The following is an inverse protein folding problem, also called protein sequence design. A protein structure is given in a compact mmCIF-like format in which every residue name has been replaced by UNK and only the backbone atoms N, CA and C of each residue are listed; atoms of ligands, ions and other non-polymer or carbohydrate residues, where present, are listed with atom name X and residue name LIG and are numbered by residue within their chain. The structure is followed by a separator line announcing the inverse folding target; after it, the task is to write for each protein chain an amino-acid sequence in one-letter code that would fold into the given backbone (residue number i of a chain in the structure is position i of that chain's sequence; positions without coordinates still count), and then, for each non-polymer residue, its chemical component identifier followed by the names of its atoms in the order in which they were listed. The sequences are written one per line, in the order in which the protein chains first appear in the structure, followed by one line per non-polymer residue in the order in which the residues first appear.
data_IF_016358439898
#
_entry.id   IF_016358439898
#
_cell.length_a   1.000
_cell.length_b   1.000
_cell.length_c   1.000
_cell.angle_alpha   90.00
_cell.angle_beta   90.00
_cell.angle_gamma   90.00
#
_symmetry.space_group_name_H-M   'P 1'
#
loop_
_entity.id
_entity.type
_entity.pdbx_description
1 polymer ?
#
# COMPACT_ATOMS: atom_id res chain seq x y z
N UNK A 1 -7.04 -9.50 14.88
CA UNK A 1 -6.23 -10.67 14.36
C UNK A 1 -4.97 -9.76 14.06
N UNK A 2 -5.25 -9.00 13.14
CA UNK A 2 -3.89 -8.46 12.33
C UNK A 2 -2.92 -8.03 13.32
N UNK A 3 -3.62 -7.22 14.06
CA UNK A 3 -2.99 -6.18 15.63
C UNK A 3 -2.74 -7.06 16.43
N UNK A 4 -2.74 -8.25 16.60
CA UNK A 4 -2.12 -8.86 17.56
C UNK A 4 -1.04 -10.20 16.99
N UNK A 5 -0.48 -9.89 15.99
CA UNK A 5 0.41 -10.55 15.43
C UNK A 5 1.44 -10.00 14.87
N UNK A 6 3.23 -10.63 14.92
CA UNK A 6 4.02 -10.05 15.03
C UNK A 6 4.04 -9.64 13.45
N UNK A 7 5.33 -9.02 13.24
CA UNK A 7 5.36 -7.92 11.86
C UNK A 7 5.81 -8.87 10.97
N UNK A 8 6.42 -9.75 10.68
CA UNK A 8 7.12 -11.01 10.31
C UNK A 8 5.93 -11.74 9.52
N UNK A 9 4.71 -11.60 10.08
CA UNK A 9 3.58 -12.97 10.13
C UNK A 9 2.92 -12.36 9.44
N UNK A 10 2.50 -10.84 9.63
CA UNK A 10 1.67 -9.92 8.94
C UNK A 10 2.28 -9.60 7.70
N UNK A 11 3.38 -9.87 7.46
CA UNK A 11 4.29 -9.32 5.89
C UNK A 11 3.69 -10.69 5.23
N UNK A 12 4.22 -11.96 6.14
CA UNK A 12 3.67 -13.06 4.85
C UNK A 12 2.31 -13.16 4.89
N UNK A 13 1.38 -12.96 5.70
CA UNK A 13 0.25 -12.86 5.25
C UNK A 13 -0.29 -11.72 4.28
N UNK A 14 -0.14 -10.88 4.13
CA UNK A 14 -0.33 -9.77 3.23
C UNK A 14 0.58 -10.05 1.89
N UNK A 15 1.78 -11.05 2.00
CA UNK A 15 2.00 -11.19 0.55
C UNK A 15 1.29 -12.81 0.43
N UNK A 16 0.40 -13.42 0.79
CA UNK A 16 -0.36 -14.41 0.14
C UNK A 16 -1.66 -14.22 0.29
N UNK A 17 -2.42 -13.35 0.75
CA UNK A 17 -3.69 -12.77 0.28
C UNK A 17 -3.62 -11.66 0.04
N UNK A 18 -3.16 -11.11 -1.25
CA UNK A 18 -3.72 -9.71 -2.08
C UNK A 18 -4.72 -9.23 -1.49
N UNK A 19 -5.76 -9.75 -1.27
CA UNK A 19 -7.39 -8.79 -1.04
C UNK A 19 -6.66 -8.11 0.30
N UNK A 20 -5.75 -8.13 0.96
CA UNK A 20 -5.23 -7.36 1.95
C UNK A 20 -4.86 -6.67 2.33
N UNK A 21 -4.28 -5.91 0.42
CA UNK A 21 -3.38 -5.27 0.19
C UNK A 21 -4.53 -3.90 -0.41
N UNK A 22 -4.34 -2.72 0.55
CA UNK A 22 -4.97 -1.49 -0.23
C UNK A 22 -4.67 -1.40 -1.55
N UNK A 23 -5.74 -1.38 -2.51
CA UNK A 23 -5.68 -0.63 -3.93
C UNK A 23 -6.16 0.71 -4.08
N UNK A 24 -5.96 1.73 -5.23
CA UNK A 24 -4.61 1.15 -5.95
C UNK A 24 -2.98 0.90 -5.13
N UNK A 25 -1.79 0.89 -5.20
CA UNK A 25 -1.34 1.16 -4.86
C UNK A 25 0.11 1.16 -5.90
N UNK A 26 0.33 2.30 -5.50
CA UNK A 26 1.81 2.89 -6.64
C UNK A 26 3.24 3.11 -5.90
N UNK A 27 4.15 3.00 -6.45
CA UNK A 27 5.55 2.68 -5.55
C UNK A 27 6.27 3.56 -6.69
N UNK A 28 6.85 4.65 -6.46
CA UNK A 28 7.86 5.32 -7.35
C UNK A 28 9.30 5.48 -6.21
N UNK A 29 10.45 5.65 -7.26
CA UNK A 29 11.62 6.15 -6.55
C UNK A 29 11.59 6.30 -5.10
N UNK A 30 10.69 7.46 -5.13
CA UNK A 30 10.56 8.70 -3.75
C UNK A 30 9.23 8.59 -3.05
N UNK A 31 8.60 7.78 -3.30
CA UNK A 31 6.93 7.92 -2.95
C UNK A 31 6.08 6.90 -2.98
N UNK A 32 5.69 6.84 -2.15
CA UNK A 32 4.20 5.64 -1.88
C UNK A 32 2.78 5.99 -2.25
N UNK A 33 1.71 5.77 -3.35
CA UNK A 33 0.78 6.12 -3.34
C UNK A 33 -0.76 5.02 -2.75
N UNK A 34 -1.49 5.27 -1.98
CA UNK A 34 -2.26 4.23 -1.46
C UNK A 34 -3.53 5.03 -1.47
N UNK A 35 -4.25 3.94 -2.18
CA UNK A 35 -5.32 4.40 -2.50
C UNK A 35 -5.99 5.31 -3.86
N UNK A 36 -6.40 6.27 -4.00
CA UNK A 36 -6.85 7.00 -4.86
C UNK A 36 -7.20 8.00 -4.10
N UNK A 37 -6.69 9.34 -4.39
CA UNK A 37 -6.55 10.73 -3.72
C UNK A 37 -6.32 11.76 -5.10
N UNK A 38 -6.84 12.47 -5.08
CA UNK A 38 -6.41 12.93 -6.68
C UNK A 38 -5.72 14.34 -6.22
N UNK A 39 -5.65 14.85 -5.61
CA UNK A 39 -4.41 15.85 -5.18
C UNK A 39 -3.52 15.33 -5.33
N UNK A 40 -3.24 14.01 -4.58
CA UNK A 40 -1.62 13.14 -4.43
C UNK A 40 -1.11 12.96 -5.06
N UNK A 41 -2.54 12.10 -6.42
CA UNK A 41 -1.96 11.38 -7.53
C UNK A 41 -1.96 12.26 -8.36
N UNK A 42 -1.66 13.72 -8.57
CA UNK A 42 -1.91 14.96 -9.44
C UNK A 42 -0.35 15.56 -8.83
N UNK A 43 0.24 15.55 -8.06
CA UNK A 43 1.21 16.18 -7.57
C UNK A 43 2.36 15.36 -7.34
N UNK A 44 2.24 13.65 -7.06
CA UNK A 44 3.07 12.89 -8.15
C UNK A 44 3.58 12.11 -9.43
N UNK A 45 2.23 12.45 -10.04
CA UNK A 45 2.30 12.03 -11.39
C UNK A 45 2.02 12.79 -12.44
N UNK A 46 1.83 14.00 -12.34
CA UNK A 46 1.61 14.89 -13.70
C UNK A 46 2.61 16.29 -13.50
N UNK A 47 3.01 16.29 -12.57
CA UNK A 47 4.09 17.35 -12.65
C UNK A 47 5.14 16.81 -12.64
#
# INVERSE_FOLDING_TARGET
RLQTMSEEEQIKLLASNGMLVKRPLIIGDTFVLIGFKADDWAEALIK
#
